data_IF_389370545828
#
_entry.id   IF_389370545828
#
_cell.length_a   1.000
_cell.length_b   1.000
_cell.length_c   1.000
_cell.angle_alpha   90.00
_cell.angle_beta   90.00
_cell.angle_gamma   90.00
#
_symmetry.space_group_name_H-M   'P 1'
#
loop_
_entity.id
_entity.type
_entity.pdbx_description
1 polymer ?
#
# COMPACT_ATOMS: atom_id res chain seq x y z
N UNK A 1 14.53 -7.19 28.88
CA UNK A 1 14.35 -5.60 27.51
C UNK A 1 15.47 -6.11 26.93
N UNK A 2 15.43 -6.71 25.39
CA UNK A 2 16.37 -7.08 24.52
C UNK A 2 16.60 -5.55 23.81
N UNK A 3 17.66 -5.02 24.13
CA UNK A 3 18.06 -3.80 23.13
C UNK A 3 18.68 -3.97 22.21
N UNK A 4 17.50 -3.77 21.27
CA UNK A 4 17.38 -4.29 19.47
C UNK A 4 18.59 -3.64 19.21
N UNK A 5 19.65 -3.72 18.34
CA UNK A 5 20.79 -3.08 18.00
C UNK A 5 20.37 -2.61 17.05
N UNK A 6 21.13 -1.09 16.57
CA UNK A 6 20.58 0.55 16.05
C UNK A 6 20.52 -0.37 14.86
N UNK A 7 21.34 -1.32 14.18
CA UNK A 7 20.95 -1.74 12.92
C UNK A 7 19.46 -2.66 12.34
N UNK A 8 18.74 -3.25 13.23
CA UNK A 8 18.04 -3.83 13.83
C UNK A 8 16.64 -2.49 13.54
N UNK A 9 16.98 -1.24 14.44
CA UNK A 9 15.80 -0.52 14.59
C UNK A 9 15.46 0.08 13.14
N UNK A 10 17.08 0.50 12.55
CA UNK A 10 17.28 1.26 11.79
C UNK A 10 16.53 0.64 10.13
N UNK A 11 16.45 -0.77 10.26
CA UNK A 11 16.30 -1.48 9.49
C UNK A 11 14.38 -1.38 9.28
N UNK A 12 14.17 -1.75 10.33
CA UNK A 12 12.64 -1.81 11.02
C UNK A 12 11.60 -0.47 10.78
N UNK A 13 12.42 0.90 10.92
CA UNK A 13 12.06 1.83 10.16
C UNK A 13 12.48 2.00 8.74
N UNK A 14 13.20 1.46 8.00
CA UNK A 14 13.26 1.89 6.66
C UNK A 14 11.88 0.71 5.98
N UNK A 15 11.91 -0.35 6.53
CA UNK A 15 10.13 -1.56 6.11
C UNK A 15 9.44 -0.69 6.22
N UNK A 16 9.02 0.58 7.47
CA UNK A 16 7.87 1.23 7.60
C UNK A 16 8.06 2.37 6.77
N UNK A 17 8.95 3.03 5.91
CA UNK A 17 8.84 4.14 5.26
C UNK A 17 8.86 3.38 3.99
N UNK A 18 9.16 2.30 3.61
CA UNK A 18 9.37 1.73 2.29
C UNK A 18 7.53 1.28 2.07
N UNK A 19 6.83 0.74 3.25
CA UNK A 19 5.31 0.54 3.32
C UNK A 19 4.60 1.68 3.10
N UNK A 20 4.77 3.01 3.23
CA UNK A 20 4.28 4.14 3.57
C UNK A 20 4.46 4.76 1.98
N UNK A 21 5.74 4.74 1.19
CA UNK A 21 5.89 5.13 -0.35
C UNK A 21 5.77 4.59 -1.43
N UNK A 22 5.82 2.60 -0.97
CA UNK A 22 5.04 1.76 -1.92
C UNK A 22 3.68 0.91 -1.42
N UNK A 23 2.87 0.81 -1.93
CA UNK A 23 2.21 -0.19 -1.40
C UNK A 23 2.54 -1.46 -1.36
N UNK A 24 2.71 -2.05 -0.38
CA UNK A 24 3.28 -3.50 -0.03
C UNK A 24 3.06 -3.34 1.59
N UNK A 25 3.08 -5.35 1.62
CA UNK A 25 3.23 -5.62 2.86
C UNK A 25 5.01 -5.57 3.52
N UNK A 26 5.13 -6.03 5.54
CA UNK A 26 6.18 -6.44 5.68
C UNK A 26 7.70 -6.87 4.87
N UNK A 27 7.12 -7.91 4.46
CA UNK A 27 7.89 -8.73 3.84
C UNK A 27 8.40 -8.34 2.36
N UNK A 28 7.56 -7.74 1.81
CA UNK A 28 7.62 -7.27 0.28
C UNK A 28 8.61 -5.96 0.60
N UNK A 29 8.48 -5.21 1.56
CA UNK A 29 9.48 -4.35 1.91
C UNK A 29 10.86 -4.82 2.49
N UNK A 30 11.00 -5.77 2.89
CA UNK A 30 11.95 -6.06 3.32
C UNK A 30 12.77 -7.07 2.41
N UNK A 31 12.21 -7.45 1.34
CA UNK A 31 12.63 -8.23 0.08
C UNK A 31 13.33 -6.95 -0.92
N UNK A 32 12.56 -5.54 -0.70
CA UNK A 32 13.18 -4.78 -1.77
C UNK A 32 14.54 -3.89 -1.02
N UNK A 33 14.69 -3.59 0.28
CA UNK A 33 15.54 -3.57 1.14
C UNK A 33 16.92 -4.46 0.42
N UNK A 34 16.84 -6.22 1.23
CA UNK A 34 17.79 -7.00 0.58
C UNK A 34 18.00 -6.75 -0.79
N UNK A 35 17.40 -6.99 -1.79
CA UNK A 35 17.08 -6.76 -2.85
C UNK A 35 17.87 -5.65 -4.04
N UNK A 36 17.64 -4.36 -2.86
CA UNK A 36 18.42 -2.81 -3.34
C UNK A 36 19.96 -2.94 -2.86
N UNK A 37 19.72 -3.21 -1.87
CA UNK A 37 21.55 -3.27 -1.13
C UNK A 37 22.31 -4.78 -2.08
N UNK A 38 21.92 -5.32 -1.98
CA UNK A 38 22.66 -6.86 -3.11
C UNK A 38 22.79 -6.00 -4.68
N UNK A 39 21.93 -5.73 -5.08
CA UNK A 39 22.40 -4.69 -6.49
C UNK A 39 23.17 -3.80 -6.40
N UNK A 40 22.92 -2.92 -5.32
CA UNK A 40 23.88 -1.88 -5.20
C UNK A 40 25.20 -2.42 -4.49
N UNK A 41 25.43 -3.26 -4.29
CA UNK A 41 26.88 -3.78 -3.41
C UNK A 41 26.73 -3.53 -1.69
N UNK A 42 25.69 -2.62 -1.39
CA UNK A 42 25.84 -1.85 -0.38
C UNK A 42 25.45 -2.70 1.06
N UNK A 43 25.93 -2.23 2.11
CA UNK A 43 25.66 -2.77 3.31
C UNK A 43 23.92 -2.23 3.62
N UNK A 44 23.10 -3.28 4.12
CA UNK A 44 21.57 -3.41 4.28
C UNK A 44 21.38 -2.05 5.67
N UNK A 45 22.25 -2.10 6.37
CA UNK A 45 22.31 -0.30 7.36
C UNK A 45 22.49 0.94 6.38
N UNK A 46 23.27 0.47 5.10
CA UNK A 46 23.50 1.59 4.21
C UNK A 46 22.26 2.32 3.30
N UNK A 47 21.79 1.54 3.15
CA UNK A 47 20.45 1.27 2.58
C UNK A 47 19.49 1.59 2.83
N UNK A 48 19.06 0.99 4.31
CA UNK A 48 17.99 1.50 5.10
C UNK A 48 18.28 2.67 5.40
N UNK A 49 19.18 3.48 5.92
CA UNK A 49 19.67 4.79 6.09
C UNK A 49 18.95 5.67 4.85
N UNK A 50 19.54 5.30 3.44
CA UNK A 50 19.54 5.89 2.19
C UNK A 50 17.50 5.16 1.71
N UNK A 51 16.83 4.77 2.64
CA UNK A 51 15.58 4.25 2.55
C UNK A 51 14.63 5.95 3.32
N UNK A 52 15.48 5.87 4.72
CA UNK A 52 14.83 7.18 5.70
C UNK A 52 15.08 8.83 5.66
N UNK A 53 16.27 8.60 4.52
CA UNK A 53 16.52 9.83 3.65
C UNK A 53 15.78 10.40 2.49
N UNK A 54 14.91 9.62 2.44
CA UNK A 54 13.81 9.78 1.05
C UNK A 54 12.91 11.54 1.24
N UNK A 55 12.68 12.10 1.96
CA UNK A 55 12.14 12.85 2.12
C UNK A 55 13.48 13.99 2.60
N UNK A 56 14.64 13.91 2.88
CA UNK A 56 15.67 14.71 2.95
C UNK A 56 16.81 15.04 1.88
N UNK A 57 17.24 16.39 2.13
CA UNK A 57 18.46 16.94 0.83
C UNK A 57 19.70 15.68 0.74
N UNK A 58 19.67 14.58 1.53
CA UNK A 58 20.62 13.87 1.38
C UNK A 58 21.53 13.40 0.05
N UNK A 59 22.38 13.87 -0.73
CA UNK A 59 22.70 12.93 -1.91
C UNK A 59 23.03 11.36 -1.49
N UNK A 60 22.67 10.70 -2.52
CA UNK A 60 22.55 9.61 -2.28
C UNK A 60 23.65 8.77 -3.33
N UNK A 61 24.53 7.58 -3.30
CA UNK A 61 25.33 7.18 -4.65
C UNK A 61 23.93 6.72 -5.79
N UNK A 62 24.42 7.22 -6.37
CA UNK A 62 23.34 7.33 -8.08
C UNK A 62 23.35 5.87 -8.11
N UNK A 63 24.36 4.77 -7.83
CA UNK A 63 24.01 2.87 -8.06
C UNK A 63 22.42 2.75 -6.83
N UNK A 64 22.77 3.27 -5.43
CA UNK A 64 21.78 2.91 -4.73
C UNK A 64 20.40 3.39 -4.76
N UNK A 65 20.52 4.71 -5.20
CA UNK A 65 19.02 5.30 -6.01
C UNK A 65 18.73 4.92 -6.64
N UNK A 66 19.49 4.26 -7.93
CA UNK A 66 18.82 3.76 -8.93
C UNK A 66 18.48 2.41 -8.58
N UNK A 67 19.55 1.80 -7.84
CA UNK A 67 18.82 0.11 -7.25
C UNK A 67 17.44 0.16 -6.54
N UNK A 68 17.12 1.04 -5.49
CA UNK A 68 15.75 1.63 -4.82
C UNK A 68 14.68 1.97 -5.69
N UNK A 69 15.10 2.80 -6.79
CA UNK A 69 13.63 2.59 -7.58
C UNK A 69 13.69 1.96 -8.33
N UNK A 70 14.52 1.27 -9.43
CA UNK A 70 14.15 -0.04 -9.87
C UNK A 70 13.29 -1.11 -8.98
N UNK A 71 13.81 -1.68 -7.48
CA UNK A 71 13.26 -2.39 -6.90
C UNK A 71 11.63 -1.63 -6.21
N UNK A 72 11.55 -0.34 -6.01
CA UNK A 72 10.15 -0.03 -6.07
C UNK A 72 9.32 -0.30 -7.18
N UNK A 73 9.87 -0.65 -8.32
CA UNK A 73 8.84 -0.43 -9.61
C UNK A 73 9.02 -1.75 -10.06
N UNK A 74 9.77 -2.48 -9.39
CA UNK A 74 9.77 -4.15 -10.06
C UNK A 74 8.21 -4.45 -8.31
N UNK A 75 8.04 -3.84 -7.38
CA UNK A 75 7.34 -4.27 -6.68
C UNK A 75 5.76 -3.35 -6.90
N UNK A 76 5.77 -2.50 -7.24
CA UNK A 76 4.78 -1.79 -8.13
C UNK A 76 4.13 -2.76 -9.06
N UNK A 77 5.08 -3.39 -10.18
CA UNK A 77 4.49 -4.08 -11.33
C UNK A 77 4.35 -5.64 -11.50
N UNK A 78 4.94 -6.33 -10.00
CA UNK A 78 5.17 -7.55 -10.40
C UNK A 78 3.81 -8.09 -10.13
N UNK A 79 2.35 -7.23 -10.73
CA UNK A 79 1.18 -7.92 -10.72
C UNK A 79 0.45 -7.56 -11.87
N UNK A 80 0.81 -7.56 -12.92
CA UNK A 80 0.71 -7.73 -14.11
C UNK A 80 0.22 -9.51 -14.41
N UNK A 81 -0.77 -9.86 -14.13
CA UNK A 81 -1.54 -10.81 -14.37
C UNK A 81 -2.79 -10.79 -14.22
N UNK A 82 -4.30 -10.31 -15.58
CA UNK A 82 -5.35 -10.00 -15.20
C UNK A 82 -5.83 -11.12 -14.56
N UNK A 83 -6.52 -11.31 -13.55
CA UNK A 83 -7.55 -12.08 -12.77
C UNK A 83 -8.46 -12.54 -14.42
N UNK A 84 -7.96 -13.79 -14.55
CA UNK A 84 -8.80 -14.37 -15.41
C UNK A 84 -10.58 -14.26 -14.82
N UNK A 85 -11.39 -13.76 -15.94
CA UNK A 85 -12.61 -13.19 -16.16
C UNK A 85 -13.26 -14.48 -15.57
N UNK A 86 -12.91 -15.06 -14.70
CA UNK A 86 -14.47 -16.02 -13.82
C UNK A 86 -14.71 -15.38 -13.12
N UNK A 87 -16.43 -14.99 -14.08
CA UNK A 87 -17.59 -14.66 -13.23
C UNK A 87 -18.30 -15.60 -12.29
N UNK A 88 -17.23 -15.63 -11.51
CA UNK A 88 -17.43 -16.04 -9.92
C UNK A 88 -18.25 -15.16 -9.15
N UNK A 89 -19.51 -15.16 -9.42
CA UNK A 89 -20.93 -14.36 -8.48
C UNK A 89 -20.33 -14.09 -7.35
N UNK A 90 -19.61 -13.36 -7.50
CA UNK A 90 -18.36 -12.81 -5.84
C UNK A 90 -19.68 -12.08 -5.70
N UNK A 91 -20.53 -12.00 -4.25
CA UNK A 91 -20.31 -10.65 -3.33
C UNK A 91 -18.98 -10.02 -3.22
N UNK A 92 -19.22 -8.60 -4.45
CA UNK A 92 -18.72 -7.63 -4.12
C UNK A 92 -18.51 -7.15 -2.50
N UNK A 93 -17.66 -6.95 -1.52
CA UNK A 93 -17.71 -6.14 -0.95
C UNK A 93 -18.20 -4.88 -0.75
N UNK A 94 -18.78 -4.55 0.47
CA UNK A 94 -19.44 -3.23 0.73
C UNK A 94 -18.52 -2.15 0.24
N UNK A 95 -18.61 -1.00 -0.77
CA UNK A 95 -18.25 -0.09 -1.42
C UNK A 95 -17.60 1.52 -0.42
N UNK A 96 -18.54 1.25 0.63
CA UNK A 96 -18.27 1.93 1.90
C UNK A 96 -16.97 1.44 2.77
N UNK A 97 -17.32 0.13 2.83
CA UNK A 97 -16.17 -0.61 3.95
C UNK A 97 -15.07 -0.85 3.49
N UNK A 98 -15.02 -0.19 1.94
CA UNK A 98 -13.70 -0.44 1.09
C UNK A 98 -12.82 1.18 0.78
N UNK A 99 -14.45 2.08 1.36
CA UNK A 99 -13.75 3.29 0.81
C UNK A 99 -12.98 3.60 2.59
N UNK A 100 -13.88 3.11 3.78
CA UNK A 100 -13.22 3.64 4.85
C UNK A 100 -11.77 2.79 5.01
N UNK A 101 -11.37 1.74 4.52
CA UNK A 101 -10.47 0.88 4.66
C UNK A 101 -9.19 1.80 4.00
N UNK A 102 -9.19 2.40 2.54
CA UNK A 102 -8.65 3.50 1.59
C UNK A 102 -8.34 4.55 2.20
N UNK A 103 -9.48 5.45 3.09
CA UNK A 103 -9.00 6.13 3.86
C UNK A 103 -7.91 6.15 5.24
N UNK A 104 -8.25 4.83 5.84
CA UNK A 104 -7.36 4.63 6.93
C UNK A 104 -5.53 3.87 6.08
N UNK A 105 -6.13 3.53 5.37
CA UNK A 105 -4.07 3.00 4.36
C UNK A 105 -3.83 4.24 4.35
N UNK A 106 -4.31 5.11 3.66
CA UNK A 106 -3.70 6.67 3.83
C UNK A 106 -3.59 7.47 4.82
N UNK A 107 -3.95 7.27 5.84
CA UNK A 107 -4.24 8.19 7.48
C UNK A 107 -2.76 7.57 7.83
N UNK A 108 -2.64 5.88 7.73
CA UNK A 108 -1.58 4.84 8.50
C UNK A 108 -0.25 5.37 7.79
N UNK A 109 -0.33 5.49 6.21
CA UNK A 109 0.94 6.11 5.68
C UNK A 109 1.60 7.25 5.81
N UNK A 110 0.68 8.06 5.45
CA UNK A 110 0.71 9.76 6.44
C UNK A 110 1.57 9.64 7.88
N UNK A 111 1.30 8.71 9.41
CA UNK A 111 1.97 8.35 10.22
C UNK A 111 3.11 7.58 10.07
N UNK A 112 2.94 6.39 9.34
CA UNK A 112 4.53 5.56 8.87
C UNK A 112 5.44 6.42 8.33
N UNK A 113 5.24 7.69 7.83
CA UNK A 113 6.34 8.77 7.11
C UNK A 113 6.69 9.37 8.46
N UNK A 114 5.59 10.02 9.11
CA UNK A 114 5.72 10.76 10.62
C UNK A 114 6.53 10.20 11.59
N UNK A 115 6.10 8.87 12.06
CA UNK A 115 6.50 8.07 12.90
C UNK A 115 6.76 6.49 12.47
N UNK A 116 8.09 6.08 11.78
CA UNK A 116 8.58 4.99 11.22
C UNK A 116 9.19 4.25 12.42
N UNK A 117 9.53 4.92 13.39
CA UNK A 117 9.87 3.52 14.84
C UNK A 117 8.72 3.03 15.15
N UNK A 118 7.31 3.71 15.05
CA UNK A 118 6.28 3.13 16.01
C UNK A 118 5.89 1.67 15.04
N UNK A 119 6.33 0.96 15.90
CA UNK A 119 5.57 -0.41 15.51
C UNK A 119 4.18 -0.86 15.33
N UNK A 120 3.60 0.25 16.28
CA UNK A 120 2.12 -0.11 16.18
C UNK A 120 1.47 0.48 14.45
N UNK A 121 2.44 1.36 14.05
CA UNK A 121 1.75 2.06 12.74
C UNK A 121 2.25 1.09 11.85
N UNK A 122 3.27 0.39 12.12
CA UNK A 122 3.59 -0.27 10.49
C UNK A 122 2.96 -1.63 10.69
N UNK A 123 2.40 -2.52 12.00
CA UNK A 123 1.31 -3.87 12.12
C UNK A 123 -0.22 -3.27 11.52
N UNK A 124 -0.08 -1.87 11.79
CA UNK A 124 -1.64 -1.61 11.60
C UNK A 124 -1.73 -1.39 9.75
N UNK A 125 -0.26 -0.85 9.35
CA UNK A 125 -0.14 -0.54 7.58
C UNK A 125 -0.28 -2.01 7.19
N UNK A 126 0.30 -3.01 7.76
CA UNK A 126 0.40 -3.94 7.25
C UNK A 126 -1.12 -4.88 7.53
N UNK A 127 -1.80 -4.94 8.09
CA UNK A 127 -2.82 -5.24 8.19
C UNK A 127 -3.82 -5.22 7.08
N UNK A 128 -3.98 -3.51 7.23
CA UNK A 128 -4.68 -2.95 6.51
C UNK A 128 -4.62 -3.71 4.86
N UNK A 129 -3.20 -3.23 4.73
CA UNK A 129 -3.06 -4.13 3.04
C UNK A 129 -2.95 -5.02 3.12
N UNK A 130 -2.98 -5.82 3.72
CA UNK A 130 -3.18 -7.35 3.50
C UNK A 130 -4.99 -7.24 3.37
N UNK A 131 -5.71 -6.88 4.63
CA UNK A 131 -7.38 -6.79 4.31
C UNK A 131 -6.92 -6.46 2.86
N UNK A 132 -6.76 -5.57 2.10
CA UNK A 132 -7.38 -4.69 0.93
C UNK A 132 -7.09 -6.05 0.03
N UNK A 133 -5.92 -6.30 -0.01
CA UNK A 133 -5.74 -7.14 -1.15
C UNK A 133 -6.44 -8.88 -0.88
N UNK A 134 -6.83 -9.35 0.17
CA UNK A 134 -7.97 -10.09 0.58
C UNK A 134 -9.38 -10.00 0.01
N UNK A 135 -9.86 -8.77 0.20
CA UNK A 135 -11.09 -8.19 -0.14
C UNK A 135 -11.37 -7.85 -1.60
N UNK A 136 -9.99 -7.73 -2.53
CA UNK A 136 -9.87 -7.50 -4.03
C UNK A 136 -9.74 -8.93 -4.27
N UNK A 137 -9.25 -10.11 -4.00
CA UNK A 137 -8.55 -11.07 -4.52
C UNK A 137 -7.36 -11.19 -5.49
N UNK A 138 -6.60 -10.23 -4.92
CA UNK A 138 -5.02 -9.39 -5.65
C UNK A 138 -4.08 -9.97 -4.61
N UNK A 139 -3.44 -10.65 -5.26
CA UNK A 139 -2.18 -10.90 -3.95
C UNK A 139 -0.60 -9.65 -4.33
N UNK A 140 -0.74 -8.57 -5.02
CA UNK A 140 0.26 -7.89 -5.29
C UNK A 140 -0.88 -6.50 -4.12
N UNK A 141 -0.34 -5.90 -3.65
CA UNK A 141 -0.65 -4.55 -2.86
C UNK A 141 -1.14 -3.70 -3.64
N UNK A 142 -0.49 -3.43 -4.65
CA UNK A 142 -0.64 -2.41 -5.48
C UNK A 142 -1.98 -2.49 -6.68
N UNK A 143 -1.66 -3.27 -6.82
CA UNK A 143 -3.47 -4.17 -7.63
C UNK A 143 -4.49 -3.94 -7.13
N UNK A 144 -4.17 -4.54 -5.77
CA UNK A 144 -5.10 -4.50 -4.59
C UNK A 144 -5.67 -3.35 -4.34
N UNK A 145 -5.09 -2.45 -4.00
CA UNK A 145 -5.21 -0.93 -3.66
C UNK A 145 -5.99 -0.56 -4.99
N UNK A 146 -5.41 -0.60 -6.83
CA UNK A 146 -5.97 -0.03 -7.69
C UNK A 146 -7.23 -0.45 -8.02
N UNK A 147 -7.26 -1.92 -7.75
CA UNK A 147 -8.84 -2.33 -8.02
C UNK A 147 -9.67 -1.56 -7.13
N UNK A 148 -9.60 -1.62 -5.76
CA UNK A 148 -10.25 -0.83 -4.07
C UNK A 148 -10.65 0.65 -4.69
N UNK A 149 -9.57 1.26 -5.56
CA UNK A 149 -9.91 2.57 -5.79
C UNK A 149 -11.14 2.55 -7.02
N UNK A 150 -10.66 1.58 -8.21
CA UNK A 150 -11.67 1.51 -9.04
C UNK A 150 -12.71 0.76 -8.62
N UNK A 151 -13.46 0.52 -7.86
CA UNK A 151 -14.85 0.01 -7.19
C UNK A 151 -15.15 0.77 -6.46
N UNK A 152 -14.10 1.58 -5.14
CA UNK A 152 -15.00 2.77 -4.64
C UNK A 152 -14.72 4.07 -5.58
N UNK A 153 -14.52 4.19 -6.87
CA UNK A 153 -14.21 5.16 -7.69
C UNK A 153 -15.53 4.65 -8.52
N UNK A 154 -15.72 3.81 -9.17
CA UNK A 154 -17.11 3.08 -9.75
C UNK A 154 -18.46 3.29 -9.13
N UNK A 155 -17.99 2.82 -7.68
CA UNK A 155 -18.94 3.34 -7.02
C UNK A 155 -19.21 4.77 -6.11
N UNK A 156 -18.37 5.92 -6.42
CA UNK A 156 -18.11 7.29 -6.13
C UNK A 156 -18.26 7.94 -7.22
N UNK A 157 -19.67 7.92 -8.05
CA UNK A 157 -20.35 9.18 -8.34
C UNK A 157 -21.23 9.47 -7.18
N UNK A 158 -21.86 10.65 -7.35
CA UNK A 158 -23.00 10.77 -6.31
C UNK A 158 -24.13 9.88 -6.48
N UNK A 159 -24.28 8.51 -7.22
CA UNK A 159 -25.19 8.68 -8.16
C UNK A 159 -26.02 7.21 -7.82
N UNK A 160 -25.11 6.21 -6.85
CA UNK A 160 -26.12 5.35 -6.38
C UNK A 160 -26.75 5.10 -5.35
N UNK A 161 -26.63 6.51 -4.22
CA UNK A 161 -27.70 6.98 -3.59
C UNK A 161 -28.76 8.10 -4.03
N UNK A 162 -28.43 8.73 -4.75
CA UNK A 162 -29.83 9.28 -5.81
C UNK A 162 -29.93 8.53 -6.67
N UNK A 163 -30.00 7.73 -7.07
CA UNK A 163 -30.38 7.14 -8.03
C UNK A 163 -31.09 5.93 -7.22
N UNK A 164 -31.08 5.29 -6.05
CA UNK A 164 -32.05 4.51 -5.31
C UNK A 164 -32.85 5.79 -4.75
N UNK A 165 -32.85 6.53 -4.09
CA UNK A 165 -33.94 7.89 -3.37
C UNK A 165 -34.47 8.75 -4.96
N UNK A 166 -33.85 8.87 -5.96
CA UNK A 166 -34.61 9.20 -7.20
C UNK A 166 -35.91 8.37 -7.87
N UNK A 167 -35.29 7.21 -7.86
CA UNK A 167 -35.97 6.35 -8.61
C UNK A 167 -37.22 5.94 -7.60
N UNK A 168 -37.67 6.05 -6.20
CA UNK A 168 -38.39 5.87 -5.49
C UNK A 168 -39.52 6.87 -5.10
N UNK A 169 -39.00 7.85 -5.84
CA UNK A 169 -39.87 9.06 -5.87
C UNK A 169 -40.77 8.95 -7.61
N UNK A 170 -39.92 9.07 -8.64
CA UNK A 170 -40.69 8.47 -9.77
C UNK A 170 -41.83 7.88 -9.81
N UNK A 171 -42.02 6.40 -9.22
CA UNK A 171 -42.58 5.78 -9.19
C UNK A 171 -43.96 5.87 -7.97
N UNK A 172 -44.03 6.78 -7.57
CA UNK A 172 -44.86 7.59 -6.57
C UNK A 172 -46.09 8.73 -7.32
N UNK A 173 -45.83 9.04 -8.63
CA UNK A 173 -46.13 10.33 -9.43
C UNK A 173 -46.48 10.14 -10.87
N UNK A 174 -46.19 8.58 -11.17
CA UNK A 174 -46.63 8.16 -12.41
C UNK A 174 -48.44 7.30 -12.32
N UNK A 175 -49.55 8.41 -12.35
CA UNK A 175 -50.49 7.75 -12.90
C UNK A 175 -51.40 8.66 -14.06
#
# INVERSE_FOLDING_TARGET
MSETSPEHSATEQAVTVLMAVVPCGCDTARQILADTARAAGAALLETAEAVLALGGCRALPAALGTALQAAMDGARSAAAVPPATETSTRLLPDPQAIGRLLKRHRGLRRRALAAPHDPAVRKELDDTTYTLCILMGQRNASTALRSAELLVGAEWPGTTLRRRVRDARTERHGW
#
